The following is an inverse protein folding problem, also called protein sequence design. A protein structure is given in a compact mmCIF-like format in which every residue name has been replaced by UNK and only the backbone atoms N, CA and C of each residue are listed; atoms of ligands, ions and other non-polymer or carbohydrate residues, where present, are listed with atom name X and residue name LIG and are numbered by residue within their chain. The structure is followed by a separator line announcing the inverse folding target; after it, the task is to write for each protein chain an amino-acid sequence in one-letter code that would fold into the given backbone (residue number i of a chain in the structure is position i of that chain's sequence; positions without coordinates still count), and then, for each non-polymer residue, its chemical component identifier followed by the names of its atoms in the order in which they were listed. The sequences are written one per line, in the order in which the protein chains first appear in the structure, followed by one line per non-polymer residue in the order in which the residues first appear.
data_IF_798263077638
#
_entry.id   IF_798263077638
#
_cell.length_a   1.000
_cell.length_b   1.000
_cell.length_c   1.000
_cell.angle_alpha   90.00
_cell.angle_beta   90.00
_cell.angle_gamma   90.00
#
_symmetry.space_group_name_H-M   'P 1'
#
loop_
_entity.id
_entity.type
_entity.pdbx_description
1 polymer ?
#
# COMPACT_ATOMS: atom_id res chain seq x y z
N UNK A 1 -10.32 2.17 18.44
CA UNK A 1 -9.09 3.15 19.49
C UNK A 1 -9.46 4.63 19.05
N UNK A 2 -8.90 5.18 20.29
CA UNK A 2 -8.28 6.81 20.38
C UNK A 2 -6.97 7.11 20.22
N UNK A 3 -7.04 7.90 19.12
CA UNK A 3 -5.70 8.52 18.85
C UNK A 3 -5.96 9.73 18.67
N UNK A 4 -4.83 10.54 19.25
CA UNK A 4 -5.06 11.87 19.02
C UNK A 4 -3.31 12.45 18.43
N UNK A 5 -2.69 13.73 18.74
CA UNK A 5 -1.46 13.95 18.44
C UNK A 5 -0.24 13.36 19.44
N UNK A 6 -0.70 13.60 20.61
CA UNK A 6 0.47 12.67 21.69
C UNK A 6 0.27 11.75 22.54
N UNK A 7 -1.21 10.63 21.96
CA UNK A 7 -1.33 9.53 22.30
C UNK A 7 -2.15 8.45 22.00
N UNK A 8 -2.42 7.56 22.11
CA UNK A 8 -3.11 6.41 21.70
C UNK A 8 -3.88 5.56 22.13
N UNK A 9 -5.18 5.09 22.34
CA UNK A 9 -5.21 3.56 22.98
C UNK A 9 -7.03 3.84 23.39
N UNK A 10 -7.33 3.14 24.43
CA UNK A 10 -8.44 3.15 25.12
C UNK A 10 -8.16 2.81 26.22
N UNK A 11 -8.72 3.64 27.79
CA UNK A 11 -8.66 3.17 29.07
C UNK A 11 -9.62 2.79 29.08
N UNK A 12 -9.94 1.33 29.45
CA UNK A 12 -10.84 0.30 30.18
C UNK A 12 -9.82 0.00 31.59
N UNK A 13 -8.90 0.71 32.41
CA UNK A 13 -8.92 0.33 33.03
C UNK A 13 -10.12 0.27 34.33
N UNK A 14 -10.18 -0.21 35.57
CA UNK A 14 -10.79 -0.17 36.80
C UNK A 14 -11.01 1.09 37.28
N UNK A 15 -9.48 1.25 37.72
CA UNK A 15 -9.11 2.29 38.41
C UNK A 15 -8.92 4.34 37.58
N UNK A 16 -9.39 4.24 36.09
CA UNK A 16 -9.06 5.25 35.19
C UNK A 16 -10.24 5.93 34.19
N UNK A 17 -10.91 4.03 33.47
CA UNK A 17 -11.34 3.66 32.55
C UNK A 17 -12.93 3.17 32.54
N UNK A 18 -13.15 3.02 31.58
CA UNK A 18 -14.51 1.94 31.73
C UNK A 18 -14.62 1.22 32.60
N UNK A 19 -13.67 0.48 33.18
CA UNK A 19 -13.73 -0.89 34.16
C UNK A 19 -14.02 -1.90 33.06
N UNK A 20 -13.95 -1.76 32.17
CA UNK A 20 -13.56 -3.34 31.25
C UNK A 20 -12.77 -4.57 32.03
N UNK A 21 -11.40 -4.50 31.77
CA UNK A 21 -10.66 -5.21 32.86
C UNK A 21 -11.17 -5.64 33.92
N UNK A 22 -11.72 -5.11 35.19
CA UNK A 22 -12.46 -5.90 36.13
C UNK A 22 -13.62 -6.66 35.63
N UNK A 23 -14.37 -6.78 34.26
CA UNK A 23 -15.35 -7.83 33.61
C UNK A 23 -14.68 -9.41 33.98
N UNK A 24 -12.79 -9.53 33.62
CA UNK A 24 -12.78 -10.32 33.56
C UNK A 24 -12.27 -11.39 34.91
N UNK A 25 -11.95 -12.35 35.12
CA UNK A 25 -11.33 -13.34 35.99
C UNK A 25 -10.25 -12.26 37.03
N UNK A 26 -10.03 -12.03 38.26
CA UNK A 26 -9.15 -11.48 39.32
C UNK A 26 -7.57 -12.08 38.56
N UNK A 27 -7.19 -13.00 38.47
CA UNK A 27 -5.78 -12.96 37.72
C UNK A 27 -6.00 -12.30 36.43
N UNK A 28 -6.42 -12.49 35.90
CA UNK A 28 -6.54 -11.64 34.53
C UNK A 28 -6.65 -9.96 34.70
N UNK A 29 -7.53 -9.45 35.39
CA UNK A 29 -8.00 -8.60 35.45
C UNK A 29 -6.78 -7.57 36.08
N UNK A 30 -6.57 -7.98 37.15
CA UNK A 30 -5.26 -7.76 37.36
C UNK A 30 -4.00 -7.29 36.10
N UNK A 31 -4.02 -8.55 35.51
CA UNK A 31 -2.65 -8.29 34.52
C UNK A 31 -3.42 -7.12 33.48
N UNK A 32 -4.19 -7.33 33.22
CA UNK A 32 -5.14 -5.94 32.30
C UNK A 32 -4.97 -4.77 32.71
N UNK A 33 -5.09 -4.49 33.83
CA UNK A 33 -5.35 -3.20 34.98
C UNK A 33 -3.97 -2.59 34.91
N UNK A 34 -2.97 -3.53 34.56
CA UNK A 34 -1.26 -3.28 35.11
C UNK A 34 -0.61 -2.44 33.64
N UNK A 35 -0.12 -1.43 33.60
CA UNK A 35 0.65 -1.15 31.98
C UNK A 35 2.19 -2.30 32.29
N UNK A 36 2.62 -2.43 33.24
CA UNK A 36 3.96 -3.22 33.37
C UNK A 36 3.37 -5.13 33.00
N UNK A 37 2.38 -4.94 32.90
CA UNK A 37 2.24 -6.48 33.08
C UNK A 37 1.13 -6.61 31.63
N UNK A 38 0.91 -5.55 31.38
CA UNK A 38 -0.50 -5.98 30.22
C UNK A 38 0.85 -6.60 28.92
N UNK A 39 0.17 -7.89 28.38
CA UNK A 39 0.98 -7.82 27.02
C UNK A 39 1.00 -6.33 26.29
N UNK A 40 2.20 -6.04 25.11
CA UNK A 40 1.98 -5.58 24.75
C UNK A 40 1.24 -5.20 23.16
N UNK A 41 0.97 -6.64 22.67
CA UNK A 41 -0.25 -7.16 21.73
C UNK A 41 -1.83 -6.87 22.17
N UNK A 42 -1.99 -6.36 23.31
CA UNK A 42 -3.21 -6.00 23.90
C UNK A 42 -3.35 -4.56 24.71
N UNK A 43 -2.08 -4.08 24.80
CA UNK A 43 -1.76 -2.62 25.45
C UNK A 43 -2.92 -1.37 25.13
N UNK A 44 -2.86 -1.53 23.62
CA UNK A 44 -3.86 -0.22 23.57
C UNK A 44 -5.28 -0.74 23.36
N UNK A 45 -5.65 -1.71 23.41
CA UNK A 45 -7.03 -2.29 23.85
C UNK A 45 -7.29 -2.02 25.67
N UNK A 46 -6.28 -2.22 26.57
CA UNK A 46 -6.61 -1.91 28.17
C UNK A 46 -6.51 -0.16 28.65
N UNK A 47 -5.43 0.32 27.73
CA UNK A 47 -4.89 1.17 28.18
C UNK A 47 -4.84 2.35 26.93
N UNK A 48 -4.87 3.59 27.53
CA UNK A 48 -4.57 4.89 26.94
C UNK A 48 -3.07 5.44 27.01
N UNK A 49 -2.01 5.71 26.33
CA UNK A 49 -0.98 5.52 26.51
C UNK A 49 -0.37 6.51 25.44
N UNK A 50 0.96 7.38 25.70
CA UNK A 50 2.00 8.31 24.94
C UNK A 50 2.06 7.67 23.79
N UNK A 51 2.28 8.09 22.68
CA UNK A 51 3.03 7.87 21.71
C UNK A 51 4.41 6.87 21.79
N UNK A 52 5.15 7.11 22.72
CA UNK A 52 6.29 7.16 23.53
C UNK A 52 6.46 5.98 24.12
N UNK A 53 5.59 5.98 24.73
CA UNK A 53 5.28 4.64 25.81
C UNK A 53 6.03 3.89 25.27
N UNK A 54 7.24 2.97 26.45
CA UNK A 54 7.89 1.83 25.58
C UNK A 54 7.32 0.27 25.60
N UNK A 55 7.19 0.23 25.22
CA UNK A 55 6.58 -1.15 24.96
C UNK A 55 7.88 -2.49 25.98
N UNK A 56 7.27 -3.80 26.47
CA UNK A 56 7.89 -4.55 26.92
C UNK A 56 9.45 -5.21 25.64
N UNK A 57 9.29 -5.10 24.47
CA UNK A 57 10.03 -5.11 23.24
C UNK A 57 10.91 -4.14 23.29
N UNK A 58 11.15 -2.81 24.14
CA UNK A 58 11.69 -1.63 24.17
C UNK A 58 11.43 -0.90 23.06
N UNK A 59 11.09 -1.34 22.31
CA UNK A 59 10.14 0.00 21.11
C UNK A 59 9.14 1.03 21.61
N UNK A 60 9.37 2.44 21.18
CA UNK A 60 7.74 2.68 21.58
C UNK A 60 6.51 2.35 20.81
N UNK A 61 5.61 2.67 21.18
CA UNK A 61 4.35 2.45 20.47
C UNK A 61 4.37 2.41 19.22
N UNK A 62 4.66 4.03 18.99
CA UNK A 62 4.24 4.40 17.44
C UNK A 62 5.26 4.14 16.71
N UNK A 63 7.32 2.97 16.89
CA UNK A 63 8.00 2.80 16.48
C UNK A 63 7.33 1.20 16.23
N UNK A 64 6.71 0.69 17.19
CA UNK A 64 6.37 -0.59 16.48
C UNK A 64 5.23 -0.42 15.67
N UNK A 65 4.44 0.71 15.82
CA UNK A 65 3.31 0.88 14.71
C UNK A 65 3.74 0.90 13.33
N UNK A 66 5.22 1.63 13.09
CA UNK A 66 6.20 1.59 11.56
C UNK A 66 6.20 0.31 11.61
N UNK A 67 7.30 -0.48 12.24
CA UNK A 67 7.57 -1.65 12.35
C UNK A 67 6.65 -3.09 11.91
N UNK A 68 5.62 -2.59 12.41
CA UNK A 68 4.80 -3.80 12.27
C UNK A 68 3.87 -3.73 11.03
N UNK A 69 3.88 -2.45 10.16
CA UNK A 69 3.16 -2.46 9.13
C UNK A 69 4.00 -2.24 7.97
N UNK A 70 5.41 -2.28 7.95
CA UNK A 70 6.92 -2.83 7.39
C UNK A 70 6.82 -3.92 7.30
N UNK A 71 6.70 -5.24 8.60
CA UNK A 71 6.90 -6.64 7.96
C UNK A 71 6.27 -7.33 8.10
N UNK A 72 4.72 -6.49 8.06
CA UNK A 72 3.65 -7.12 7.63
C UNK A 72 3.35 -7.11 5.59
N UNK A 73 3.62 -6.21 5.34
CA UNK A 73 4.06 -6.14 3.51
C UNK A 73 5.09 -6.82 3.49
N UNK A 74 6.21 -6.93 3.89
CA UNK A 74 7.46 -7.55 3.83
C UNK A 74 6.77 -8.88 3.61
N UNK A 75 6.11 -9.31 4.97
CA UNK A 75 5.65 -10.90 4.79
C UNK A 75 4.43 -11.56 3.79
N UNK A 76 3.77 -10.58 3.61
CA UNK A 76 3.01 -10.99 2.38
C UNK A 76 3.58 -10.99 0.81
N UNK A 77 4.69 -10.06 0.92
CA UNK A 77 5.21 -9.89 -0.37
C UNK A 77 5.82 -11.39 -0.39
N UNK A 78 5.97 -12.21 0.70
CA UNK A 78 6.09 -13.73 0.17
C UNK A 78 5.27 -14.44 -0.12
N UNK A 79 4.44 -14.21 -0.10
CA UNK A 79 3.31 -15.11 -0.14
C UNK A 79 3.14 -15.66 -1.74
N UNK A 80 3.34 -14.80 -3.14
CA UNK A 80 3.36 -15.33 -4.30
C UNK A 80 4.14 -15.78 -4.51
N UNK A 81 5.39 -16.41 -4.24
CA UNK A 81 6.32 -16.92 -3.84
C UNK A 81 6.34 -18.32 -3.35
N UNK A 82 6.09 -18.21 -2.10
CA UNK A 82 5.55 -19.57 -1.92
C UNK A 82 4.69 -20.60 -2.40
N UNK A 83 3.30 -19.59 -2.84
CA UNK A 83 2.44 -19.84 -3.07
C UNK A 83 2.79 -20.94 -4.77
N UNK A 84 3.62 -20.18 -5.70
CA UNK A 84 4.36 -20.70 -7.08
C UNK A 84 4.90 -22.29 -6.51
N UNK A 85 5.61 -22.45 -5.51
CA UNK A 85 6.08 -23.69 -5.41
C UNK A 85 5.54 -24.93 -5.56
N UNK A 86 3.65 -24.68 -5.20
CA UNK A 86 2.91 -25.72 -5.30
C UNK A 86 2.22 -25.91 -6.41
N UNK A 87 2.70 -24.94 -7.63
CA UNK A 87 2.00 -25.23 -8.24
C UNK A 87 1.34 -26.64 -9.57
N UNK A 88 2.21 -27.83 -9.13
CA UNK A 88 2.13 -28.89 -9.74
C UNK A 88 1.62 -29.75 -8.97
N UNK A 89 1.09 -29.52 -7.91
CA UNK A 89 0.13 -29.54 -6.86
C UNK A 89 -0.94 -29.38 -6.67
N UNK A 90 -1.49 -28.59 -7.76
CA UNK A 90 -2.82 -27.92 -7.04
C UNK A 90 -3.64 -27.98 -8.75
N UNK A 91 -4.92 -27.89 -8.91
CA UNK A 91 -5.34 -27.38 -9.90
C UNK A 91 -5.45 -26.05 -10.38
N UNK A 92 -4.75 -26.46 -12.04
CA UNK A 92 -4.76 -25.60 -12.75
C UNK A 92 -5.71 -24.11 -12.28
N UNK A 93 -6.74 -24.13 -12.20
CA UNK A 93 -7.60 -23.21 -12.21
C UNK A 93 -7.43 -22.40 -10.64
N UNK A 94 -7.32 -23.35 -10.01
CA UNK A 94 -7.57 -22.93 -8.31
C UNK A 94 -6.14 -21.99 -8.27
N UNK A 95 -4.74 -22.87 -9.01
CA UNK A 95 -3.96 -22.03 -8.78
C UNK A 95 -3.75 -20.22 -9.10
N UNK A 96 -4.61 -20.16 -10.13
CA UNK A 96 -4.25 -19.30 -11.07
C UNK A 96 -5.01 -17.56 -10.37
N UNK A 97 -6.30 -18.80 -9.98
CA UNK A 97 -7.30 -18.01 -8.69
C UNK A 97 -6.22 -17.10 -7.86
N UNK A 98 -6.02 -18.31 -6.86
CA UNK A 98 -5.25 -17.82 -5.77
C UNK A 98 -3.99 -17.27 -5.60
N UNK A 99 -3.33 -17.55 -7.40
CA UNK A 99 -2.17 -16.68 -7.25
C UNK A 99 -2.34 -15.32 -7.78
N UNK A 100 -3.37 -14.75 -8.58
CA UNK A 100 -4.01 -13.69 -8.76
C UNK A 100 -4.49 -13.20 -7.01
N UNK A 101 -5.22 -13.33 -6.46
CA UNK A 101 -5.73 -12.75 -4.95
C UNK A 101 -4.24 -12.60 -4.34
N UNK A 102 -3.44 -13.20 -3.82
CA UNK A 102 -2.05 -12.93 -3.47
C UNK A 102 -1.42 -12.39 -4.22
N UNK A 103 -1.01 -12.09 -5.23
CA UNK A 103 -0.50 -11.11 -5.81
C UNK A 103 -1.21 -9.85 -5.24
N UNK A 104 -2.38 -9.75 -5.34
CA UNK A 104 -3.53 -8.35 -5.17
C UNK A 104 -3.23 -8.12 -4.03
N UNK A 105 -3.32 -9.07 -3.09
CA UNK A 105 -2.97 -8.67 -1.36
C UNK A 105 -1.72 -8.06 -1.45
N UNK A 106 -0.31 -9.09 -1.73
CA UNK A 106 0.95 -8.01 -1.84
C UNK A 106 1.06 -6.85 -2.06
N UNK A 107 -0.07 -6.18 -3.36
CA UNK A 107 0.35 -5.12 -3.82
C UNK A 107 -0.32 -3.88 -2.71
N UNK A 108 -1.56 -4.73 -2.54
CA UNK A 108 -2.62 -3.64 -1.59
C UNK A 108 -1.73 -3.70 -0.12
N UNK A 109 -1.50 -4.51 0.40
CA UNK A 109 -0.44 -4.63 1.77
C UNK A 109 0.42 -3.20 1.92
N UNK A 110 0.94 -2.97 1.03
CA UNK A 110 2.11 -1.82 0.55
C UNK A 110 1.18 -0.45 0.93
N UNK A 111 -0.11 -0.64 0.08
CA UNK A 111 -0.85 0.45 0.31
C UNK A 111 -1.35 1.17 1.60
N UNK A 112 -1.90 -0.13 1.81
CA UNK A 112 -2.28 -0.14 3.58
C UNK A 112 -1.03 -0.12 4.69
N UNK A 113 0.22 -0.50 4.25
CA UNK A 113 1.42 -0.04 5.10
C UNK A 113 1.48 1.37 5.12
N UNK A 114 1.79 2.02 3.82
CA UNK A 114 1.76 3.41 3.70
C UNK A 114 0.77 4.00 4.19
N UNK A 115 -0.35 4.61 4.00
CA UNK A 115 -1.33 5.08 4.16
C UNK A 115 -1.95 4.89 5.92
N UNK A 116 -1.38 4.07 6.63
CA UNK A 116 -1.39 4.18 8.47
C UNK A 116 0.03 4.79 8.81
N UNK A 117 0.82 4.48 8.08
CA UNK A 117 2.12 4.67 8.80
C UNK A 117 2.82 6.82 8.49
N UNK A 118 1.50 6.70 7.51
CA UNK A 118 1.81 8.50 7.00
C UNK A 118 0.43 9.30 7.97
N UNK A 119 -0.40 8.37 8.10
CA UNK A 119 -1.57 8.92 8.69
C UNK A 119 -1.04 9.05 10.01
N UNK A 120 -0.45 8.39 10.63
CA UNK A 120 0.32 8.13 12.26
C UNK A 120 1.41 9.33 12.34
N UNK A 121 2.22 8.88 11.26
CA UNK A 121 3.59 10.13 11.21
C UNK A 121 2.58 11.77 11.14
N UNK A 122 2.02 12.00 10.62
CA UNK A 122 1.36 13.40 10.22
C UNK A 122 0.59 13.82 11.23
N UNK A 123 0.04 12.72 12.08
CA UNK A 123 -0.92 13.22 13.79
C UNK A 123 0.24 13.61 14.31
N UNK A 124 1.00 12.62 14.61
CA UNK A 124 2.00 12.46 15.56
C UNK A 124 3.62 13.58 15.25
N UNK A 125 3.90 13.79 14.62
CA UNK A 125 4.89 14.44 13.70
C UNK A 125 6.06 13.49 14.48
N UNK A 126 6.24 12.43 15.29
CA UNK A 126 7.50 11.52 15.51
C UNK A 126 7.75 10.87 14.16
N UNK A 127 9.15 11.18 13.69
CA UNK A 127 9.79 10.16 13.07
C UNK A 127 9.92 8.98 12.76
N UNK A 128 9.95 7.99 12.34
CA UNK A 128 10.41 6.53 12.36
C UNK A 128 11.85 6.48 12.02
N UNK A 129 12.67 6.17 13.43
CA UNK A 129 13.83 5.81 13.89
C UNK A 129 14.76 5.23 12.38
N UNK A 130 13.78 4.81 11.35
CA UNK A 130 14.76 3.58 10.30
C UNK A 130 14.48 5.03 9.05
N UNK A 131 13.85 5.97 9.25
CA UNK A 131 13.45 6.77 8.08
C UNK A 131 12.99 6.76 6.82
N UNK A 132 12.07 5.36 7.24
CA UNK A 132 11.48 4.89 5.92
C UNK A 132 10.12 5.56 5.66
N UNK A 133 9.26 6.07 6.50
CA UNK A 133 7.85 6.76 6.45
C UNK A 133 8.42 8.13 5.73
N UNK A 134 7.14 7.98 4.66
CA UNK A 134 7.45 9.74 3.84
C UNK A 134 8.49 9.29 2.79
N UNK A 135 9.64 8.40 2.91
CA UNK A 135 10.45 8.26 1.99
C UNK A 135 10.75 6.72 1.67
N UNK A 136 10.27 7.58 0.02
CA UNK A 136 10.11 6.67 -1.22
C UNK A 136 11.09 7.30 -2.30
N UNK A 137 12.50 6.83 -2.26
CA UNK A 137 13.48 7.13 -3.28
C UNK A 137 13.18 6.41 -4.23
N UNK A 138 12.65 5.60 -4.77
CA UNK A 138 12.47 4.39 -5.83
C UNK A 138 10.89 5.05 -6.50
N UNK A 139 10.55 6.37 -5.81
CA UNK A 139 9.18 6.04 -6.54
C UNK A 139 8.90 7.65 -7.27
N UNK A 140 8.41 7.34 -8.67
CA UNK A 140 8.29 8.54 -9.39
C UNK A 140 6.44 8.99 -8.78
N UNK A 141 6.11 10.37 -8.32
CA UNK A 141 4.66 10.16 -8.31
C UNK A 141 3.68 10.82 -9.36
N UNK A 142 2.62 10.23 -9.97
CA UNK A 142 2.22 10.63 -11.32
C UNK A 142 1.94 12.09 -11.59
N UNK A 143 1.44 12.78 -10.43
CA UNK A 143 1.73 13.93 -10.94
C UNK A 143 2.92 14.82 -10.97
N UNK A 144 3.64 14.42 -10.90
CA UNK A 144 5.16 14.91 -11.53
C UNK A 144 5.47 14.45 -13.00
N UNK A 145 4.49 13.86 -13.91
CA UNK A 145 4.72 13.68 -14.98
C UNK A 145 4.45 14.47 -15.98
N UNK A 146 4.60 14.43 -17.34
CA UNK A 146 4.49 15.41 -18.26
C UNK A 146 2.57 14.57 -18.98
N UNK A 147 2.24 15.34 -18.41
CA UNK A 147 0.23 15.12 -18.28
C UNK A 147 -0.16 15.12 -19.64
N UNK A 148 -0.74 14.33 -20.12
CA UNK A 148 -1.62 14.46 -21.70
C UNK A 148 -2.90 13.61 -21.32
N UNK A 149 -3.98 14.47 -21.19
CA UNK A 149 -5.33 14.59 -21.05
C UNK A 149 -5.67 14.10 -19.87
N UNK A 150 -5.23 14.15 -18.95
CA UNK A 150 -4.70 14.13 -17.56
C UNK A 150 -4.81 15.38 -17.08
N UNK A 151 -5.59 15.49 -15.66
CA UNK A 151 -6.01 16.19 -14.64
C UNK A 151 -5.41 16.19 -12.87
N UNK A 152 -4.68 16.78 -12.18
CA UNK A 152 -4.02 16.71 -11.13
C UNK A 152 -5.24 16.78 -10.11
N UNK A 153 -5.37 15.67 -9.08
CA UNK A 153 -6.76 15.80 -8.04
C UNK A 153 -5.67 16.07 -6.49
N UNK A 154 -6.44 16.44 -5.28
CA UNK A 154 -6.16 16.32 -3.99
C UNK A 154 -7.13 15.39 -3.63
N UNK A 155 -6.53 14.23 -2.67
CA UNK A 155 -7.17 13.39 -2.22
C UNK A 155 -7.98 13.73 -1.17
N UNK A 156 -8.78 13.25 -0.27
CA UNK A 156 -9.73 13.21 0.71
C UNK A 156 -10.31 11.55 0.67
N UNK A 157 -9.94 10.78 2.47
CA UNK A 157 -8.76 11.64 2.96
C UNK A 157 -7.33 11.03 2.40
N UNK A 158 -6.56 11.81 2.87
CA UNK A 158 -4.96 12.49 2.07
C UNK A 158 -4.33 10.84 1.79
N UNK A 159 -4.36 10.48 2.65
CA UNK A 159 -3.76 9.40 3.80
C UNK A 159 -3.92 7.79 2.16
N UNK A 160 -4.91 7.92 1.45
CA UNK A 160 -5.14 7.31 0.20
C UNK A 160 -4.36 6.70 -0.69
N UNK A 161 -3.34 8.33 -1.54
CA UNK A 161 -2.70 8.61 -2.62
C UNK A 161 -1.13 8.55 -1.73
N UNK A 162 0.12 8.71 -2.23
CA UNK A 162 1.41 9.03 -1.92
C UNK A 162 1.17 10.36 -2.70
N UNK A 163 1.95 10.89 -2.33
CA UNK A 163 2.03 12.95 -2.63
C UNK A 163 0.87 13.62 -2.38
N UNK A 164 0.06 12.70 -2.14
CA UNK A 164 -1.65 13.78 -1.44
C UNK A 164 -2.09 14.21 -2.73
N UNK A 165 -1.75 13.93 -3.79
CA UNK A 165 -2.76 13.77 -5.18
C UNK A 165 -2.30 12.24 -5.86
N UNK A 166 -3.58 12.37 -7.00
CA UNK A 166 -3.24 11.46 -7.64
C UNK A 166 -3.79 12.14 -9.29
N UNK A 167 -3.80 11.60 -10.63
CA UNK A 167 -3.73 11.87 -11.54
C UNK A 167 -4.83 11.33 -12.13
N UNK A 168 -5.87 11.36 -12.82
CA UNK A 168 -7.00 11.40 -13.41
C UNK A 168 -7.53 11.80 -14.96
N UNK A 169 -7.99 10.83 -16.17
CA UNK A 169 -8.15 11.11 -17.26
C UNK A 169 -9.47 12.36 -17.34
N UNK A 170 -9.22 13.21 -17.72
CA UNK A 170 -10.31 14.04 -18.23
C UNK A 170 -11.29 14.36 -19.19
N UNK A 171 -11.35 12.90 -19.36
CA UNK A 171 -12.73 12.52 -20.40
C UNK A 171 -12.78 11.10 -20.54
N UNK A 172 -13.80 10.60 -20.64
CA UNK A 172 -13.74 8.69 -20.85
C UNK A 172 -13.50 8.46 -22.46
N UNK A 173 -13.80 9.76 -23.45
CA UNK A 173 -13.82 9.27 -24.85
C UNK A 173 -12.16 9.48 -25.33
N UNK A 174 -11.48 10.09 -24.54
CA UNK A 174 -10.39 10.41 -24.75
C UNK A 174 -8.92 9.39 -24.56
N UNK A 175 -8.07 8.77 -25.12
CA UNK A 175 -7.10 8.36 -24.39
C UNK A 175 -5.97 9.22 -23.43
N UNK A 176 -5.66 8.90 -22.97
CA UNK A 176 -4.83 9.67 -21.85
C UNK A 176 -3.40 9.35 -21.94
N UNK A 177 -2.02 9.55 -21.66
CA UNK A 177 -0.93 9.37 -21.46
C UNK A 177 0.18 10.26 -19.60
N UNK A 178 0.55 9.94 -19.42
CA UNK A 178 1.57 10.33 -19.09
C UNK A 178 3.15 9.64 -18.75
N UNK A 179 4.04 10.94 -19.15
CA UNK A 179 5.47 10.37 -19.43
C UNK A 179 6.21 10.86 -18.36
N UNK A 180 7.57 10.19 -18.41
CA UNK A 180 8.44 10.45 -17.52
C UNK A 180 10.16 10.00 -17.38
N UNK A 181 10.60 10.13 -17.44
CA UNK A 181 12.12 10.10 -17.60
C UNK A 181 12.68 8.92 -16.28
N UNK A 182 13.62 8.04 -16.51
CA UNK A 182 13.95 6.90 -15.74
C UNK A 182 15.02 8.13 -14.69
N UNK A 183 14.93 8.09 -13.73
CA UNK A 183 16.35 9.12 -12.93
C UNK A 183 17.46 7.85 -12.20
N UNK A 184 16.87 6.76 -11.92
CA UNK A 184 17.45 5.25 -11.75
C UNK A 184 18.95 4.97 -12.56
N UNK A 185 19.89 4.69 -11.94
CA UNK A 185 20.80 3.86 -12.67
C UNK A 185 19.87 2.73 -13.86
N UNK A 186 21.45 2.42 -14.77
CA UNK A 186 20.82 0.95 -15.47
C UNK A 186 20.85 0.10 -14.77
N UNK A 187 19.68 -0.81 -15.08
CA UNK A 187 19.34 -2.31 -14.32
C UNK A 187 18.20 -2.98 -14.35
N UNK A 188 17.87 -3.97 -13.29
CA UNK A 188 16.56 -4.48 -13.92
C UNK A 188 15.89 -4.27 -12.19
N UNK A 189 14.56 -3.78 -12.74
CA UNK A 189 13.66 -3.54 -11.72
C UNK A 189 12.04 -4.33 -11.79
N UNK A 190 11.66 -4.65 -10.71
CA UNK A 190 10.36 -4.95 -10.74
C UNK A 190 9.44 -3.55 -10.39
N UNK A 191 8.92 -3.43 -11.53
CA UNK A 191 8.14 -2.14 -11.58
C UNK A 191 6.45 -2.00 -10.92
N UNK A 192 6.46 -1.55 -10.32
CA UNK A 192 5.20 -1.29 -9.67
C UNK A 192 3.98 -0.20 -10.31
N UNK A 193 3.02 -0.44 -10.49
CA UNK A 193 1.85 1.13 -10.57
C UNK A 193 0.74 0.76 -10.01
N UNK A 194 1.17 2.09 -9.20
CA UNK A 194 -0.42 2.40 -8.28
C UNK A 194 -2.03 3.12 -8.64
N UNK A 195 -2.65 2.37 -8.64
CA UNK A 195 -3.76 2.96 -9.74
C UNK A 195 -4.89 2.76 -8.43
N UNK A 196 -6.14 3.19 -9.64
CA UNK A 196 -7.56 2.98 -8.66
C UNK A 196 -8.42 2.46 -9.72
N UNK A 197 -8.84 1.17 -9.16
CA UNK A 197 -9.76 0.63 -9.78
C UNK A 197 -11.17 0.74 -9.74
N UNK A 198 -11.62 1.67 -10.35
CA UNK A 198 -13.26 1.97 -9.88
C UNK A 198 -14.20 0.96 -10.99
N UNK A 199 -15.31 0.88 -10.46
CA UNK A 199 -16.60 0.56 -11.03
C UNK A 199 -17.32 0.96 -11.88
N UNK A 200 -18.34 0.58 -12.09
CA UNK A 200 -18.97 0.67 -13.57
C UNK A 200 -18.19 1.30 -14.63
N UNK A 201 -17.41 0.38 -15.09
CA UNK A 201 -15.96 1.19 -16.13
C UNK A 201 -15.27 0.01 -16.37
N UNK A 202 -14.37 -0.42 -17.18
CA UNK A 202 -13.50 -1.27 -17.38
C UNK A 202 -12.14 -0.52 -18.29
N UNK A 203 -11.24 0.67 -17.10
CA UNK A 203 -10.17 1.06 -17.73
C UNK A 203 -8.92 0.20 -18.26
N UNK A 204 -8.12 0.36 -19.37
CA UNK A 204 -7.09 -0.40 -20.10
C UNK A 204 -5.85 0.92 -19.95
N UNK A 205 -4.82 0.03 -19.68
CA UNK A 205 -3.62 0.45 -19.15
C UNK A 205 -2.53 -0.36 -20.55
N UNK A 206 -1.13 0.55 -20.78
CA UNK A 206 -0.18 -0.05 -21.29
C UNK A 206 1.06 1.00 -20.57
N UNK A 207 1.97 0.09 -20.43
CA UNK A 207 2.99 1.10 -19.91
C UNK A 207 4.54 0.40 -21.09
N UNK A 208 4.70 1.37 -21.65
CA UNK A 208 6.15 1.08 -22.02
C UNK A 208 7.53 1.96 -21.59
N UNK A 209 8.71 1.34 -21.80
CA UNK A 209 10.02 1.98 -21.19
C UNK A 209 11.07 1.70 -22.27
N UNK A 210 11.31 3.32 -23.19
CA UNK A 210 12.20 3.37 -24.10
C UNK A 210 11.52 3.44 -25.22
N UNK A 211 11.84 1.81 -26.19
CA UNK A 211 10.93 1.47 -27.34
C UNK A 211 9.75 0.08 -27.06
N UNK A 212 10.34 -0.20 -25.72
CA UNK A 212 9.94 -1.63 -25.47
C UNK A 212 8.51 -1.62 -24.49
N UNK A 213 7.16 -2.01 -25.23
CA UNK A 213 6.04 -2.43 -23.96
C UNK A 213 6.84 -3.15 -22.83
N UNK A 214 6.40 -2.59 -21.70
CA UNK A 214 6.42 -3.81 -20.31
C UNK A 214 5.45 -4.57 -20.25
N UNK A 215 4.02 -4.20 -20.46
CA UNK A 215 2.64 -5.13 -20.53
C UNK A 215 1.83 -3.88 -20.56
N UNK A 216 0.17 -4.76 -20.24
CA UNK A 216 -0.92 -4.23 -20.13
C UNK A 216 -1.65 -4.89 -19.10
N UNK A 217 -2.73 -3.87 -18.82
CA UNK A 217 -3.63 -4.56 -17.41
C UNK A 217 -4.99 -3.90 -18.13
N UNK A 218 -5.79 -3.67 -17.12
CA UNK A 218 -7.36 -3.55 -17.35
C UNK A 218 -8.06 -3.27 -15.59
N UNK A 219 -8.32 -2.04 -15.44
CA UNK A 219 -9.28 -2.18 -14.12
C UNK A 219 -10.61 -2.84 -14.22
N UNK A 220 -10.57 -4.49 -13.39
CA UNK A 220 -11.73 -5.18 -13.45
C UNK A 220 -11.73 -6.21 -12.53
N UNK A 221 -11.28 -5.53 -11.29
CA UNK A 221 -11.20 -6.42 -10.13
C UNK A 221 -12.60 -6.92 -9.16
N UNK A 222 -13.22 -6.04 -9.52
CA UNK A 222 -15.00 -6.76 -9.87
C UNK A 222 -15.24 -7.83 -9.84
N UNK A 223 -14.73 -7.98 -11.22
CA UNK A 223 -14.96 -9.26 -11.47
C UNK A 223 -13.82 -10.58 -11.03
N UNK A 224 -12.92 -10.35 -10.87
CA UNK A 224 -11.76 -11.31 -9.83
C UNK A 224 -11.81 -11.35 -8.68
N UNK A 225 -12.12 -10.83 -7.54
CA UNK A 225 -11.75 -10.62 -6.25
C UNK A 225 -13.59 -10.91 -5.51
N UNK A 226 -14.47 -10.87 -7.02
CA UNK A 226 -15.57 -10.85 -6.19
C UNK A 226 -16.89 -10.16 -5.27
N UNK A 227 -16.04 -8.90 -5.42
CA UNK A 227 -16.43 -7.93 -4.57
C UNK A 227 -16.60 -6.51 -5.70
N UNK A 228 -17.59 -5.59 -5.65
CA UNK A 228 -17.50 -4.30 -6.25
C UNK A 228 -16.40 -3.14 -5.61
N UNK A 229 -15.64 -2.32 -6.54
CA UNK A 229 -14.30 -1.47 -6.17
C UNK A 229 -15.65 -0.74 -6.22
N UNK A 230 -15.25 0.56 -5.17
CA UNK A 230 -16.16 1.46 -5.34
C UNK A 230 -15.78 2.64 -6.59
N UNK A 231 -17.48 3.63 -6.61
CA UNK A 231 -17.05 4.03 -7.72
C UNK A 231 -16.00 5.65 -7.84
N UNK A 232 -15.86 5.72 -7.05
CA UNK A 232 -14.79 6.52 -6.14
C UNK A 232 -13.44 5.97 -5.68
N UNK A 233 -11.96 7.29 -6.01
CA UNK A 233 -11.23 7.13 -6.25
C UNK A 233 -10.67 7.31 -4.41
N UNK A 234 -10.33 5.83 -3.82
CA UNK A 234 -10.60 5.69 -2.18
C UNK A 234 -9.95 4.10 -1.69
N UNK A 235 -9.48 4.05 -0.30
CA UNK A 235 -8.51 3.05 -0.28
C UNK A 235 -9.30 1.30 -0.78
N UNK A 236 -10.52 1.11 -1.27
CA UNK A 236 -11.62 -0.04 -1.33
C UNK A 236 -11.27 0.04 -2.87
N UNK A 237 -10.79 0.88 -4.12
CA UNK A 237 -10.21 1.05 -5.54
C UNK A 237 -8.81 1.11 -5.65
N UNK A 238 -8.34 1.17 -4.05
CA UNK A 238 -6.94 0.93 -4.36
C UNK A 238 -6.36 -0.06 -4.78
N UNK A 239 -5.03 -0.42 -6.42
CA UNK A 239 -4.48 -1.06 -6.18
C UNK A 239 -3.20 -1.28 -6.97
N UNK A 240 -2.38 -2.46 -7.31
CA UNK A 240 -1.35 -2.41 -7.58
C UNK A 240 -1.02 -3.61 -8.55
N UNK A 241 -0.55 -3.02 -9.78
CA UNK A 241 0.48 -4.06 -10.77
C UNK A 241 1.32 -4.10 -10.28
N UNK A 242 2.50 -5.10 -11.37
CA UNK A 242 3.74 -5.42 -11.10
C UNK A 242 4.15 -6.05 -12.02
N UNK A 243 5.48 -5.49 -12.80
CA UNK A 243 6.03 -6.30 -14.22
C UNK A 243 7.42 -6.65 -13.24
N UNK A 244 7.81 -8.16 -13.30
CA UNK A 244 9.45 -8.45 -12.86
C UNK A 244 9.91 -8.28 -14.03
N UNK A 245 11.24 -8.20 -13.20
CA UNK A 245 12.50 -7.70 -14.16
C UNK A 245 12.46 -7.42 -14.81
N UNK A 246 11.78 -5.92 -15.29
CA UNK A 246 11.89 -5.29 -16.29
C UNK A 246 13.62 -4.68 -16.29
N UNK A 247 14.37 -4.37 -17.45
CA UNK A 247 15.18 -3.66 -18.18
C UNK A 247 15.00 -2.13 -18.26
N UNK A 248 15.41 -1.42 -17.49
CA UNK A 248 15.21 0.16 -17.15
C UNK A 248 17.00 1.00 -17.34
N UNK A 249 17.04 1.39 -18.59
CA UNK A 249 18.20 2.31 -19.26
C UNK A 249 17.87 3.55 -18.27
N UNK A 250 18.80 3.95 -17.38
CA UNK A 250 19.00 5.51 -17.07
C UNK A 250 18.78 5.97 -18.11
N UNK A 251 17.68 7.33 -17.75
CA UNK A 251 16.76 8.33 -18.94
C UNK A 251 16.06 8.10 -20.05
N UNK A 252 15.68 6.35 -19.58
CA UNK A 252 14.85 5.91 -20.76
C UNK A 252 13.22 6.63 -20.29
N UNK A 253 12.41 6.96 -21.49
CA UNK A 253 11.29 7.05 -21.50
C UNK A 253 10.51 6.49 -20.50
N UNK A 254 9.89 6.35 -20.28
CA UNK A 254 8.67 5.61 -19.73
C UNK A 254 7.25 6.37 -19.81
N UNK A 255 6.46 5.59 -20.69
CA UNK A 255 4.82 6.30 -21.26
C UNK A 255 3.88 5.15 -20.22
N UNK A 256 2.89 5.59 -19.57
CA UNK A 256 1.78 4.93 -19.21
C UNK A 256 0.86 5.48 -20.04
N UNK A 257 0.25 4.69 -21.12
CA UNK A 257 -1.06 5.12 -21.55
C UNK A 257 -2.25 4.58 -21.35
N UNK A 258 -3.37 5.25 -20.97
CA UNK A 258 -4.88 4.83 -20.76
C UNK A 258 -5.64 5.29 -21.62
N UNK A 259 -6.55 3.67 -21.87
CA UNK A 259 -8.52 4.74 -22.31
C UNK A 259 -8.87 4.55 -21.08
N UNK A 260 -9.67 5.66 -20.54
CA UNK A 260 -11.33 5.13 -19.70
C UNK A 260 -12.32 4.41 -20.14
N UNK A 261 -13.17 4.17 -19.65
CA UNK A 261 -14.40 3.56 -20.30
C UNK A 261 -15.61 3.70 -19.06
N UNK A 262 -16.84 3.84 -19.47
CA UNK A 262 -17.99 4.19 -18.43
C UNK A 262 -17.48 5.60 -17.53
N UNK A 263 -17.46 4.83 -16.43
CA UNK A 263 -17.40 5.81 -15.20
C UNK A 263 -15.89 6.08 -14.41
N UNK A 264 -14.78 4.84 -15.37
CA UNK A 264 -13.87 4.41 -14.78
C UNK A 264 -12.63 5.68 -15.31
N UNK A 265 -12.15 6.93 -14.92
CA UNK A 265 -11.38 7.51 -15.47
C UNK A 265 -9.94 7.02 -15.41
N UNK A 266 -9.60 6.34 -15.45
CA UNK A 266 -8.50 5.52 -14.95
C UNK A 266 -7.09 6.11 -14.14
N UNK A 267 -7.95 6.50 -13.22
CA UNK A 267 -6.70 7.16 -12.09
C UNK A 267 -5.51 6.64 -11.37
N UNK A 268 -4.11 7.16 -11.63
CA UNK A 268 -2.60 6.32 -11.01
C UNK A 268 -2.32 7.51 -10.14
N UNK A 269 -1.51 6.83 -9.24
CA UNK A 269 -1.27 7.22 -8.23
C UNK A 269 0.58 7.83 -8.03
N UNK A 270 1.20 6.42 -8.20
CA UNK A 270 2.56 6.62 -8.60
C UNK A 270 3.52 5.31 -9.30
N UNK A 271 4.48 5.62 -9.52
CA UNK A 271 5.21 4.37 -10.58
C UNK A 271 6.22 4.46 -9.53
N UNK A 272 6.75 2.54 -8.77
CA UNK A 272 7.83 2.49 -8.06
C UNK A 272 8.80 1.83 -8.80
N UNK A 273 10.15 1.66 -8.57
CA UNK A 273 11.25 0.83 -9.02
C UNK A 273 11.99 0.19 -8.05
N UNK A 274 11.45 -1.53 -8.34
CA UNK A 274 11.95 -1.99 -6.70
C UNK A 274 13.41 -2.57 -7.49
N UNK A 275 14.76 -2.55 -6.86
CA UNK A 275 15.83 -3.24 -7.75
C UNK A 275 15.64 -4.56 -7.74
N UNK A 276 15.73 -4.85 -8.70
CA UNK A 276 15.19 -6.63 -9.08
C UNK A 276 16.58 -7.46 -9.13
N UNK A 277 16.87 -8.77 -8.25
CA UNK A 277 17.78 -9.14 -8.02
C UNK A 277 17.65 -10.67 -9.33
N UNK A 278 16.72 -10.84 -10.13
CA UNK A 278 16.00 -11.60 -10.99
C UNK A 278 16.53 -11.66 -12.31
N UNK A 279 17.67 -10.23 -12.73
CA UNK A 279 17.73 -10.12 -13.37
C UNK A 279 19.40 -9.71 -13.94
N UNK A 280 20.23 -10.14 -13.15
CA UNK A 280 21.72 -10.68 -13.26
C UNK A 280 21.65 -11.83 -13.52
N UNK A 281 20.81 -13.02 -13.58
CA UNK A 281 20.90 -14.18 -13.94
C UNK A 281 21.34 -15.12 -15.25
N UNK A 282 21.58 -13.87 -16.09
CA UNK A 282 22.20 -14.26 -18.00
C UNK A 282 23.11 -13.08 -18.02
N UNK A 283 24.18 -13.97 -17.66
CA UNK A 283 25.80 -14.21 -18.39
C UNK A 283 26.55 -15.04 -18.23
#
# INVERSE_FOLDING_TARGET
MRANRTSVGMDRTDSTGSGYAGQYPAPVADMYENLDTTPDELLLWFHHVPWTYRLHSGNTVIQHFYDAHYAGAETVAGFPKLWATVRDKVDPTVFEDVMFRLQYQAGHSVLWRDSINEYFYNMTQIPDEKSRVGNNPWRLEAENFDLENYEILATSPFEISSGLFIVQSISNTTTGSLRSHSPYPDGYYDLHVAYFDLNDGVASYSMSVGNGTVGQWVGDLETKLGHAPTGRVDGNSAARVTFEAVWVPHGAEIVISTQANGTEVAPLDYLEFVPSARGRSTQ
#
